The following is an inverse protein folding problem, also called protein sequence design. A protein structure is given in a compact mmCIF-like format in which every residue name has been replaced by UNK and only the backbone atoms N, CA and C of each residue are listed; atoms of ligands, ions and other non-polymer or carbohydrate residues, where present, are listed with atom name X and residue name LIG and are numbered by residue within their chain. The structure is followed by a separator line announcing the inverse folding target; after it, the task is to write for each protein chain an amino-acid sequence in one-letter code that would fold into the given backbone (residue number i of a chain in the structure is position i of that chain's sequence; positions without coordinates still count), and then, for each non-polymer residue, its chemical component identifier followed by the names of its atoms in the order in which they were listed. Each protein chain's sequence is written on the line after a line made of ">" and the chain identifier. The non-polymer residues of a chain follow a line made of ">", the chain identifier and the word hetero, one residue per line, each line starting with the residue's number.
data_IF_611697856331
#
_entry.id   IF_611697856331
#
_cell.length_a   1.000
_cell.length_b   1.000
_cell.length_c   1.000
_cell.angle_alpha   90.00
_cell.angle_beta   90.00
_cell.angle_gamma   90.00
#
_symmetry.space_group_name_H-M   'P 1'
#
loop_
_entity.id
_entity.type
_entity.pdbx_description
1 polymer ?
#
# COMPACT_ATOMS: atom_id res chain seq x y z
N UNK A 1 25.22 -21.38 2.94
CA UNK A 1 24.12 -21.81 2.54
C UNK A 1 23.24 -20.95 2.68
N UNK A 2 22.30 -20.80 1.82
CA UNK A 2 21.05 -19.94 2.49
C UNK A 2 20.62 -20.50 3.35
N UNK A 3 20.35 -19.65 4.75
CA UNK A 3 19.72 -20.11 5.80
C UNK A 3 18.40 -19.22 6.20
N UNK A 4 17.58 -19.87 6.16
CA UNK A 4 16.19 -19.71 6.00
C UNK A 4 15.71 -19.11 7.34
N UNK A 5 16.26 -18.41 7.88
CA UNK A 5 16.04 -17.99 9.76
C UNK A 5 14.93 -16.65 9.52
N UNK A 6 14.92 -16.15 8.33
CA UNK A 6 13.49 -15.24 8.63
C UNK A 6 12.95 -15.43 7.09
N UNK A 7 11.35 -15.94 7.59
CA UNK A 7 10.49 -16.24 6.96
C UNK A 7 9.84 -14.87 6.77
N UNK A 8 9.27 -14.38 5.51
CA UNK A 8 8.07 -12.73 5.60
C UNK A 8 7.01 -14.26 4.51
N UNK A 9 6.04 -14.15 5.36
CA UNK A 9 4.36 -14.60 4.84
C UNK A 9 3.67 -13.73 4.14
N UNK A 10 3.82 -13.99 2.94
CA UNK A 10 2.96 -13.30 2.00
C UNK A 10 4.12 -11.99 1.17
N UNK A 11 3.59 -12.03 -0.16
CA UNK A 11 4.14 -11.28 -1.06
C UNK A 11 3.69 -9.94 -1.62
N UNK A 12 2.46 -9.50 -0.88
CA UNK A 12 1.91 -8.08 -0.98
C UNK A 12 2.97 -7.09 -0.81
N UNK A 13 2.38 -5.55 -1.29
CA UNK A 13 3.55 -4.93 -1.01
C UNK A 13 3.82 -4.96 0.56
N UNK A 14 2.84 -4.90 1.70
CA UNK A 14 3.70 -5.14 3.35
C UNK A 14 5.06 -6.36 3.03
N UNK A 15 4.50 -7.23 2.47
CA UNK A 15 5.70 -8.28 2.72
C UNK A 15 7.20 -7.85 2.40
N UNK A 16 7.06 -7.18 0.71
CA UNK A 16 7.83 -6.59 -0.05
C UNK A 16 8.62 -5.48 0.51
N UNK A 17 7.82 -4.86 1.32
CA UNK A 17 8.32 -3.69 2.15
C UNK A 17 9.34 -4.13 3.12
N UNK A 18 8.90 -5.35 3.95
CA UNK A 18 9.81 -5.98 5.11
C UNK A 18 10.88 -6.29 4.64
N UNK A 19 10.60 -7.11 3.65
CA UNK A 19 11.70 -8.00 3.14
C UNK A 19 12.92 -6.61 2.41
N UNK A 20 12.32 -5.76 1.65
CA UNK A 20 13.55 -4.24 1.33
C UNK A 20 13.91 -4.03 2.62
N UNK A 21 13.40 -3.57 3.99
CA UNK A 21 13.97 -2.80 4.78
C UNK A 21 15.42 -3.67 5.39
N UNK A 22 14.64 -5.16 5.95
CA UNK A 22 15.67 -5.99 6.31
C UNK A 22 16.41 -6.45 5.14
N UNK A 23 16.82 -6.15 4.07
CA UNK A 23 17.86 -6.52 3.01
C UNK A 23 18.68 -4.95 3.07
N UNK A 24 18.10 -3.97 3.05
CA UNK A 24 18.71 -2.67 3.89
C UNK A 24 19.90 -2.72 5.00
N UNK A 25 19.30 -3.62 5.61
CA UNK A 25 19.85 -3.89 7.00
C UNK A 25 20.69 -4.79 7.36
N UNK A 26 21.20 -5.06 5.99
CA UNK A 26 22.28 -6.07 5.44
C UNK A 26 21.71 -8.09 5.92
N UNK A 27 20.25 -8.17 6.33
CA UNK A 27 19.39 -9.64 5.86
C UNK A 27 19.39 -10.25 5.37
N UNK A 28 19.45 -9.78 4.20
CA UNK A 28 18.53 -10.56 3.12
C UNK A 28 18.80 -11.56 2.40
N UNK A 29 20.22 -12.10 2.66
CA UNK A 29 20.79 -13.45 2.51
C UNK A 29 20.01 -14.67 3.61
N UNK A 30 19.22 -14.33 4.51
CA UNK A 30 18.83 -14.79 5.29
C UNK A 30 17.12 -14.85 5.60
N UNK A 31 16.75 -13.98 3.91
CA UNK A 31 15.02 -14.05 3.45
C UNK A 31 14.85 -14.81 2.58
N UNK A 32 13.69 -16.04 3.30
CA UNK A 32 13.34 -16.31 2.15
C UNK A 32 11.41 -15.62 2.17
N UNK A 33 11.13 -15.65 1.10
CA UNK A 33 9.55 -15.37 1.21
C UNK A 33 8.62 -15.73 0.89
N UNK A 34 7.81 -16.50 1.35
CA UNK A 34 6.90 -17.82 1.19
C UNK A 34 5.16 -17.10 1.44
N UNK A 35 4.74 -17.51 -0.32
CA UNK A 35 3.69 -16.92 -0.38
C UNK A 35 2.11 -17.77 -1.67
N UNK A 36 1.17 -18.02 -1.39
CA UNK A 36 0.42 -18.36 -2.16
C UNK A 36 0.51 -17.89 -3.50
N UNK A 37 0.19 -16.49 -3.55
CA UNK A 37 0.18 -15.75 -4.83
C UNK A 37 1.81 -14.61 -4.91
N UNK A 38 2.39 -14.56 -6.30
CA UNK A 38 3.97 -13.43 -5.82
C UNK A 38 3.36 -12.76 -7.08
N UNK A 39 4.44 -11.47 -6.96
CA UNK A 39 4.52 -10.65 -7.97
C UNK A 39 4.60 -11.25 -9.61
N UNK A 40 3.47 -10.23 -10.56
CA UNK A 40 3.05 -10.90 -11.62
C UNK A 40 1.71 -11.69 -11.51
N UNK A 41 1.31 -12.21 -10.37
CA UNK A 41 -0.16 -12.68 -10.41
C UNK A 41 -1.46 -11.86 -10.15
N UNK A 42 -2.96 -12.32 -10.85
CA UNK A 42 -3.75 -11.24 -10.22
C UNK A 42 -4.53 -12.24 -9.59
N UNK A 43 -5.15 -12.47 -8.60
CA UNK A 43 -6.72 -12.59 -7.69
C UNK A 43 -7.04 -12.09 -6.88
N UNK A 44 -8.32 -12.55 -6.32
CA UNK A 44 -8.90 -11.57 -5.07
C UNK A 44 -8.53 -11.77 -3.99
N UNK A 45 -7.70 -13.28 -3.74
CA UNK A 45 -7.31 -13.12 -2.92
C UNK A 45 -5.74 -12.51 -2.56
N UNK A 46 -5.38 -11.40 -3.85
CA UNK A 46 -3.96 -10.67 -3.24
C UNK A 46 -4.35 -10.03 -3.76
N UNK A 47 -4.36 -9.05 -2.80
CA UNK A 47 -4.57 -7.40 -2.93
C UNK A 47 -3.78 -6.27 -3.77
N UNK A 48 -2.59 -6.41 -3.37
CA UNK A 48 -1.58 -5.46 -4.52
C UNK A 48 -1.62 -5.21 -5.37
N UNK A 49 -2.14 -6.06 -6.61
CA UNK A 49 -2.30 -5.53 -7.56
C UNK A 49 -3.07 -4.89 -8.03
N UNK A 50 -4.61 -4.55 -7.25
CA UNK A 50 -5.45 -3.70 -8.26
C UNK A 50 -5.71 -2.52 -6.54
N UNK A 51 -4.88 -2.13 -6.53
CA UNK A 51 -4.30 -1.05 -6.05
C UNK A 51 -3.85 0.57 -7.04
N UNK A 52 -4.05 1.38 -6.73
CA UNK A 52 -4.42 2.76 -7.65
C UNK A 52 -2.39 2.76 -8.06
N UNK A 53 -1.90 3.29 -7.08
CA UNK A 53 -1.74 3.84 -5.93
C UNK A 53 -1.70 5.36 -5.67
N UNK A 54 -1.43 5.87 -4.45
CA UNK A 54 -1.33 7.23 -3.99
C UNK A 54 -0.80 7.32 -2.71
N UNK A 55 -0.15 8.24 -2.29
CA UNK A 55 -0.22 8.76 -1.10
C UNK A 55 -1.47 9.68 -0.95
N UNK A 56 -2.24 9.59 0.15
CA UNK A 56 -3.11 10.45 0.15
C UNK A 56 -3.36 10.61 1.75
N UNK A 57 -3.87 11.77 2.30
CA UNK A 57 -4.31 12.44 3.37
C UNK A 57 -5.12 11.58 4.48
N UNK A 58 -5.79 10.27 4.00
CA UNK A 58 -7.45 9.86 4.41
C UNK A 58 -7.15 9.57 5.73
N UNK A 59 -6.29 8.40 6.22
CA UNK A 59 -5.83 7.84 7.67
C UNK A 59 -6.48 8.70 8.48
N UNK A 60 -7.39 7.93 9.29
CA UNK A 60 -7.60 8.84 10.62
C UNK A 60 -6.96 9.52 11.34
N UNK A 61 -7.43 9.49 13.05
CA UNK A 61 -6.30 10.03 14.23
C UNK A 61 -5.63 9.27 15.02
N UNK A 62 -5.70 7.84 14.31
CA UNK A 62 -5.02 6.97 14.82
C UNK A 62 -3.59 7.27 14.63
N UNK A 63 -2.94 7.29 16.51
CA UNK A 63 -1.67 7.76 16.63
C UNK A 63 0.08 6.58 15.18
N UNK A 64 -0.80 5.08 15.46
CA UNK A 64 0.20 4.68 14.53
C UNK A 64 0.13 4.80 13.06
N UNK A 65 -1.22 4.72 12.56
CA UNK A 65 -1.18 5.24 11.02
C UNK A 65 -0.85 6.58 11.00
N UNK A 66 -1.03 7.36 11.46
CA UNK A 66 -0.32 8.81 11.18
C UNK A 66 1.18 8.75 11.46
N UNK A 67 1.76 8.21 12.05
CA UNK A 67 3.08 7.73 11.78
C UNK A 67 3.57 7.46 10.97
N UNK A 68 3.26 5.93 10.37
CA UNK A 68 3.40 5.05 9.64
C UNK A 68 2.98 6.16 7.98
N UNK A 69 1.98 6.65 8.34
CA UNK A 69 2.27 7.36 6.87
C UNK A 69 2.89 8.50 6.79
N UNK A 70 3.61 9.09 7.88
CA UNK A 70 4.76 10.24 7.70
C UNK A 70 6.08 9.55 7.26
N UNK A 71 6.15 8.63 8.16
CA UNK A 71 7.52 7.71 7.85
C UNK A 71 7.45 7.18 6.54
N UNK A 72 6.29 6.46 5.67
CA UNK A 72 6.42 6.02 4.49
C UNK A 72 6.44 7.23 3.39
N UNK A 73 5.66 8.33 3.85
CA UNK A 73 6.08 9.36 2.37
C UNK A 73 7.37 9.71 2.71
N UNK A 74 7.61 9.70 3.90
CA UNK A 74 9.09 10.57 3.59
C UNK A 74 10.55 9.34 3.15
N UNK A 75 10.09 8.08 2.99
CA UNK A 75 10.55 6.95 2.77
C UNK A 75 10.44 7.14 1.40
N UNK A 76 9.10 7.01 0.62
CA UNK A 76 9.25 7.54 -0.64
C UNK A 76 9.35 8.37 -1.40
N UNK A 77 9.26 9.76 -1.05
CA UNK A 77 9.96 11.03 -1.44
C UNK A 77 11.54 10.88 -1.20
N UNK A 78 12.01 10.43 0.02
CA UNK A 78 13.62 10.27 0.02
C UNK A 78 14.02 9.28 -1.14
N UNK A 79 13.42 8.61 -1.58
CA UNK A 79 13.83 7.22 -2.67
C UNK A 79 13.74 7.84 -3.98
N UNK A 80 13.00 9.10 -4.32
CA UNK A 80 12.45 9.27 -5.75
C UNK A 80 13.67 10.68 -5.91
N UNK A 81 13.94 11.36 -4.44
CA UNK A 81 14.76 12.34 -4.85
C UNK A 81 16.27 11.73 -4.85
N UNK A 82 16.77 10.79 -4.55
CA UNK A 82 17.71 10.21 -4.75
C UNK A 82 17.75 9.56 -5.69
N UNK A 83 17.25 9.18 -6.79
CA UNK A 83 16.85 8.50 -7.97
C UNK A 83 17.51 7.11 -7.77
N UNK A 84 16.67 6.56 -5.96
CA UNK A 84 16.63 4.98 -5.94
C UNK A 84 16.12 4.21 -7.04
N UNK A 85 16.74 3.36 -6.81
CA UNK A 85 16.36 2.20 -7.72
C UNK A 85 14.86 1.81 -7.35
N UNK A 86 14.83 1.28 -6.15
CA UNK A 86 13.48 1.17 -5.74
C UNK A 86 12.49 1.70 -6.00
N UNK A 87 12.53 3.10 -6.08
CA UNK A 87 11.68 4.49 -6.79
C UNK A 87 11.13 4.50 -8.25
N UNK A 88 12.07 3.46 -9.01
CA UNK A 88 11.95 3.33 -10.36
C UNK A 88 10.34 3.39 -11.05
N UNK A 89 9.28 2.72 -10.15
CA UNK A 89 8.01 3.17 -10.49
C UNK A 89 7.10 4.50 -9.41
N UNK A 90 7.68 5.06 -8.90
CA UNK A 90 6.98 6.07 -8.25
C UNK A 90 7.25 7.28 -8.78
N UNK A 91 6.39 8.57 -8.34
CA UNK A 91 6.85 9.93 -9.28
C UNK A 91 5.94 10.42 -7.96
N UNK A 92 6.67 11.94 -7.93
CA UNK A 92 6.07 12.72 -7.59
C UNK A 92 5.12 13.44 -8.67
N UNK A 93 3.74 13.90 -7.83
CA UNK A 93 2.58 14.11 -8.65
C UNK A 93 1.61 14.78 -7.64
N UNK A 94 1.21 16.38 -8.37
CA UNK A 94 0.28 16.73 -7.88
C UNK A 94 -1.21 16.30 -7.83
N UNK A 95 -1.42 16.48 -6.65
CA UNK A 95 -2.98 16.25 -5.89
C UNK A 95 -4.06 16.94 -6.19
N UNK A 96 -5.05 16.90 -6.14
CA UNK A 96 -6.73 17.55 -5.79
C UNK A 96 -7.34 16.72 -4.97
N UNK A 97 -7.57 17.27 -3.50
CA UNK A 97 -8.03 16.03 -3.03
C UNK A 97 -9.83 17.52 -2.43
N UNK A 98 -10.44 16.83 -2.54
CA UNK A 98 -11.95 17.56 -1.96
C UNK A 98 -12.46 16.97 -1.20
N UNK A 99 -13.39 17.06 -0.03
CA UNK A 99 -13.99 16.69 1.00
C UNK A 99 -15.40 17.22 0.65
N UNK A 100 -16.62 16.37 0.80
CA UNK A 100 -17.94 16.94 1.07
C UNK A 100 -18.22 17.61 2.66
N UNK A 101 -17.46 17.11 3.28
CA UNK A 101 -17.67 17.21 4.80
C UNK A 101 -16.16 17.86 5.16
N UNK A 102 -15.94 19.23 5.99
CA UNK A 102 -14.49 19.46 6.36
C UNK A 102 -14.07 18.69 7.24
N UNK A 103 -13.17 18.15 7.01
CA UNK A 103 -12.01 17.49 8.40
C UNK A 103 -11.68 18.32 9.05
N UNK A 104 -11.55 17.38 10.92
CA UNK A 104 -11.22 18.53 11.49
C UNK A 104 -9.88 19.66 11.63
N UNK A 105 -9.87 20.19 12.08
CA UNK A 105 -8.35 21.50 11.75
C UNK A 105 -7.31 20.17 12.64
N UNK A 106 -7.49 19.66 13.61
CA UNK A 106 -6.60 18.80 14.03
C UNK A 106 -5.95 17.36 12.77
N UNK A 107 -7.07 17.25 11.78
CA UNK A 107 -6.67 16.37 10.63
C UNK A 107 -6.07 17.70 9.49
N UNK A 108 -6.13 18.78 9.58
CA UNK A 108 -5.47 19.09 8.50
C UNK A 108 -3.92 19.51 9.13
N UNK A 109 -4.13 19.83 10.38
CA UNK A 109 -2.95 20.33 10.77
C UNK A 109 -1.70 19.13 10.77
N UNK A 110 -2.43 17.64 11.17
CA UNK A 110 -1.39 16.32 10.74
C UNK A 110 -0.98 16.42 9.37
N UNK A 111 -2.15 16.88 8.63
CA UNK A 111 -1.62 16.20 7.49
C UNK A 111 -0.93 17.35 6.10
N UNK A 112 -0.97 18.62 6.99
CA UNK A 112 -0.23 19.75 6.57
C UNK A 112 1.50 19.75 7.60
N UNK A 113 1.37 18.72 8.30
CA UNK A 113 2.83 19.40 8.99
C UNK A 113 4.02 18.34 8.32
N UNK A 114 3.83 17.15 7.22
CA UNK A 114 4.71 16.36 6.68
C UNK A 114 4.57 16.39 5.23
N UNK A 115 3.44 16.85 4.75
CA UNK A 115 3.26 16.95 3.53
C UNK A 115 4.51 17.44 2.95
N UNK A 116 5.85 17.64 2.41
CA UNK A 116 6.73 18.67 1.67
C UNK A 116 6.10 19.24 0.88
N UNK A 117 6.15 20.13 0.62
CA UNK A 117 6.68 21.28 -0.52
C UNK A 117 7.87 21.42 -1.02
N UNK A 118 7.96 20.83 -2.28
CA UNK A 118 9.49 20.34 -2.50
C UNK A 118 9.75 21.73 -3.56
N UNK A 119 9.82 22.91 -3.79
CA UNK A 119 10.23 24.06 -4.82
C UNK A 119 10.76 24.56 -3.73
N UNK A 120 12.40 25.40 -4.11
CA UNK A 120 13.10 26.11 -3.43
C UNK A 120 11.94 27.45 -3.85
N UNK A 121 11.39 28.24 -3.12
CA UNK A 121 10.72 29.32 -3.13
C UNK A 121 9.46 29.19 -3.40
N UNK A 122 8.51 28.18 -3.57
CA UNK A 122 7.05 28.29 -3.67
C UNK A 122 6.43 27.13 -2.85
N UNK A 123 6.16 27.83 -1.51
CA UNK A 123 4.96 26.76 -1.32
C UNK A 123 3.46 26.21 -1.73
N UNK A 124 3.58 25.31 -2.36
CA UNK A 124 1.94 24.73 -3.10
C UNK A 124 1.20 23.30 -2.22
N UNK A 125 1.54 23.35 -0.90
CA UNK A 125 -0.18 23.02 -0.26
C UNK A 125 -0.80 24.64 -0.32
N UNK A 126 -1.72 24.46 -1.14
CA UNK A 126 -2.86 25.20 -0.84
C UNK A 126 -4.12 24.99 -0.83
N UNK A 127 -4.62 25.20 -0.10
CA UNK A 127 -6.11 25.16 0.69
C UNK A 127 -6.99 26.08 -0.25
N UNK A 128 -8.02 25.08 -1.00
CA UNK A 128 -8.55 25.74 -2.22
C UNK A 128 -9.84 26.81 -1.42
N UNK A 129 -9.49 28.21 -2.30
CA UNK A 129 -10.27 28.94 -1.57
C UNK A 129 -12.17 28.13 -1.57
N UNK A 130 -13.05 28.90 -0.96
CA UNK A 130 -14.51 28.19 -1.02
C UNK A 130 -15.34 28.94 -2.56
N UNK A 131 -14.63 29.50 -2.80
CA UNK A 131 -15.08 29.87 -4.52
C UNK A 131 -14.82 29.27 -5.62
N UNK A 132 -13.56 28.33 -5.30
CA UNK A 132 -13.78 27.51 -6.31
C UNK A 132 -13.73 26.12 -5.67
N UNK A 133 -14.55 26.01 -4.87
CA UNK A 133 -14.45 24.65 -4.54
C UNK A 133 -15.92 23.98 -5.26
N UNK A 134 -15.67 23.05 -6.06
CA UNK A 134 -17.44 22.24 -6.55
C UNK A 134 -18.33 22.30 -5.53
N UNK A 135 -19.33 22.22 -6.09
CA UNK A 135 -21.05 22.47 -5.34
C UNK A 135 -20.84 21.05 -4.73
N UNK A 136 -21.31 21.04 -3.59
CA UNK A 136 -21.15 20.28 -2.76
C UNK A 136 -19.74 19.70 -1.73
N UNK A 137 -18.88 20.57 -1.72
CA UNK A 137 -17.94 20.37 -1.39
C UNK A 137 -17.46 21.61 -0.24
N UNK A 138 -16.89 20.83 1.23
CA UNK A 138 -16.11 22.35 2.15
C UNK A 138 -15.13 22.31 2.25
N UNK A 139 -14.39 21.44 1.75
CA UNK A 139 -12.84 21.70 1.71
C UNK A 139 -12.09 21.12 0.78
N UNK A 140 -10.79 21.82 0.23
CA UNK A 140 -10.23 21.48 -0.91
C UNK A 140 -8.76 21.45 -0.41
N UNK A 141 -8.14 20.83 -1.16
CA UNK A 141 -6.80 21.03 -0.79
C UNK A 141 -5.54 20.56 -2.40
N UNK A 142 -4.66 21.23 -2.54
CA UNK A 142 -4.23 20.91 -3.45
C UNK A 142 -2.46 20.64 -3.03
N UNK A 143 -1.33 19.90 -3.21
CA UNK A 143 -0.12 19.31 -2.48
C UNK A 143 0.64 18.73 -3.70
N UNK A 144 1.74 18.27 -3.65
CA UNK A 144 2.65 17.27 -4.10
C UNK A 144 3.19 16.23 -3.24
N UNK A 145 2.19 14.86 -3.91
CA UNK A 145 2.28 13.92 -3.35
C UNK A 145 2.93 12.62 -3.86
N UNK A 146 2.84 11.51 -3.67
CA UNK A 146 3.56 10.22 -4.39
C UNK A 146 2.67 9.64 -4.76
N UNK A 147 3.05 9.15 -6.45
CA UNK A 147 1.89 8.36 -6.95
C UNK A 147 2.85 7.34 -7.88
N UNK A 148 2.33 5.78 -7.74
CA UNK A 148 2.87 4.87 -8.03
C UNK A 148 2.42 3.73 -8.88
N UNK A 149 3.06 2.81 -9.90
CA UNK A 149 2.38 1.37 -10.60
C UNK A 149 2.35 0.35 -9.51
N UNK A 150 1.26 0.65 -9.06
CA UNK A 150 0.98 -0.96 -7.99
C UNK A 150 1.81 -2.33 -8.52
N UNK A 151 1.23 -2.70 -9.68
CA UNK A 151 1.36 -4.13 -9.39
C UNK A 151 3.04 -4.04 -10.53
N UNK A 152 3.52 -3.19 -10.92
CA UNK A 152 4.81 -3.05 -11.73
C UNK A 152 5.78 -2.88 -10.60
N UNK A 153 5.60 -1.91 -9.56
CA UNK A 153 5.93 -1.64 -8.38
C UNK A 153 6.72 -3.03 -7.58
N UNK A 154 5.17 -3.90 -7.35
CA UNK A 154 5.58 -5.22 -6.61
C UNK A 154 6.14 -6.04 -7.75
N UNK A 155 6.46 -6.47 -9.10
CA UNK A 155 7.28 -7.07 -9.52
C UNK A 155 8.97 -6.34 -9.75
N UNK A 156 8.46 -4.70 -9.68
CA UNK A 156 10.07 -4.57 -9.51
C UNK A 156 11.09 -4.88 -8.14
N UNK A 157 10.43 -4.84 -7.44
CA UNK A 157 10.49 -5.04 -6.19
C UNK A 157 10.92 -6.50 -5.67
N UNK A 158 10.29 -7.75 -6.28
CA UNK A 158 10.23 -9.16 -6.38
C UNK A 158 11.88 -9.10 -7.42
N UNK A 159 11.89 -8.26 -8.50
CA UNK A 159 13.33 -8.40 -9.14
C UNK A 159 14.58 -8.16 -8.69
N UNK A 160 14.52 -6.89 -7.66
CA UNK A 160 15.76 -6.04 -6.97
C UNK A 160 16.03 -7.31 -6.09
N UNK A 161 14.83 -7.48 -5.03
CA UNK A 161 14.89 -8.51 -3.79
C UNK A 161 15.77 -9.24 -4.00
N UNK A 162 15.19 -10.69 -5.08
CA UNK A 162 15.90 -11.46 -5.95
C UNK A 162 17.73 -11.19 -6.50
N UNK A 163 18.02 -10.17 -6.42
CA UNK A 163 19.71 -9.76 -6.38
C UNK A 163 20.46 -9.44 -5.67
N UNK A 164 21.83 -10.09 -6.04
CA UNK A 164 22.86 -10.27 -5.25
C UNK A 164 23.23 -9.07 -4.06
N UNK A 165 22.68 -8.28 -4.64
CA UNK A 165 23.15 -6.75 -3.85
C UNK A 165 21.92 -6.43 -2.50
N UNK A 166 20.94 -7.04 -2.54
CA UNK A 166 19.67 -7.24 -2.05
C UNK A 166 19.68 -8.60 -0.80
N UNK A 167 20.60 -9.32 -1.14
CA UNK A 167 20.88 -10.46 -0.31
C UNK A 167 20.36 -11.81 -1.40
N UNK A 168 20.06 -11.60 -2.30
CA UNK A 168 19.58 -12.77 -3.36
C UNK A 168 18.20 -13.31 -2.78
N UNK A 169 17.33 -12.73 -2.04
CA UNK A 169 15.79 -12.97 -1.36
C UNK A 169 15.15 -14.26 -2.07
N UNK A 170 15.28 -15.51 -1.55
CA UNK A 170 14.95 -16.27 -1.80
C UNK A 170 12.99 -16.37 -2.17
N UNK A 171 12.08 -16.84 -3.51
CA UNK A 171 10.31 -16.42 -3.62
C UNK A 171 10.30 -17.55 -3.51
N UNK A 172 9.17 -18.26 -2.74
CA UNK A 172 8.64 -19.68 -2.55
C UNK A 172 7.70 -19.37 -2.55
N UNK A 173 6.79 -20.23 -4.14
CA UNK A 173 5.63 -20.14 -4.18
C UNK A 173 4.91 -21.53 -3.42
N UNK A 174 4.02 -21.09 -2.16
CA UNK A 174 3.64 -22.19 -0.84
C UNK A 174 2.29 -21.71 -0.85
N UNK A 175 1.30 -22.23 -1.16
CA UNK A 175 -0.08 -22.22 0.07
C UNK A 175 0.31 -22.57 1.49
N UNK A 176 -0.21 -21.82 2.20
CA UNK A 176 0.09 -22.37 3.69
C UNK A 176 -1.82 -22.57 4.47
N UNK A 177 -1.27 -23.63 5.34
CA UNK A 177 -2.98 -24.01 6.11
C UNK A 177 -2.84 -23.44 7.43
N UNK A 178 -1.63 -22.86 8.01
CA UNK A 178 -1.45 -22.43 9.59
C UNK A 178 -0.49 -21.87 9.29
N UNK A 179 -0.01 -20.70 10.06
CA UNK A 179 1.32 -19.77 10.41
C UNK A 179 2.34 -20.93 10.50
N UNK A 180 2.03 -21.98 11.10
CA UNK A 180 3.04 -22.88 11.72
C UNK A 180 3.96 -23.43 10.49
N UNK A 181 3.07 -23.64 8.98
CA UNK A 181 3.75 -24.11 7.66
C UNK A 181 4.91 -22.98 7.72
N UNK A 182 4.92 -21.53 7.71
CA UNK A 182 5.77 -21.12 7.67
C UNK A 182 7.29 -21.24 8.68
N UNK A 183 7.24 -21.53 9.52
CA UNK A 183 8.66 -22.08 10.24
C UNK A 183 9.15 -23.31 9.81
N UNK A 184 9.67 -23.21 8.90
CA UNK A 184 11.14 -23.94 8.28
C UNK A 184 11.76 -24.21 9.15
N UNK A 185 12.64 -25.75 8.64
CA UNK A 185 13.97 -25.81 9.55
C UNK A 185 15.02 -24.67 9.71
N UNK A 186 15.44 -24.41 10.84
CA UNK A 186 16.10 -23.04 11.37
C UNK A 186 15.48 -21.86 11.09
N UNK A 187 14.52 -21.34 10.90
CA UNK A 187 13.33 -20.34 11.17
C UNK A 187 13.83 -20.13 12.61
N UNK A 188 13.84 -18.50 12.59
CA UNK A 188 13.93 -17.69 14.06
C UNK A 188 12.68 -16.84 14.05
N UNK A 189 12.82 -16.67 13.14
CA UNK A 189 11.61 -15.68 13.28
C UNK A 189 10.81 -15.77 12.09
N UNK A 190 9.37 -15.73 11.99
CA UNK A 190 8.37 -14.99 10.36
C UNK A 190 8.27 -13.71 10.68
N UNK A 191 7.50 -13.35 9.62
CA UNK A 191 7.16 -11.96 9.22
C UNK A 191 5.52 -12.08 8.49
N UNK A 192 4.48 -12.25 9.64
CA UNK A 192 3.21 -12.46 9.01
C UNK A 192 2.53 -11.16 8.33
N UNK A 193 2.34 -11.25 6.76
CA UNK A 193 2.23 -10.39 6.03
C UNK A 193 0.99 -10.32 5.57
N UNK A 194 0.05 -11.85 5.72
CA UNK A 194 -0.51 -12.74 5.08
C UNK A 194 -2.47 -11.62 4.76
N UNK A 195 -2.35 -10.36 4.65
CA UNK A 195 -3.23 -9.29 4.50
C UNK A 195 -4.46 -10.21 5.35
N UNK A 196 -5.79 -10.28 4.37
CA UNK A 196 -6.91 -11.08 4.78
C UNK A 196 -7.22 -12.16 5.11
N UNK A 197 -6.15 -12.91 4.63
CA UNK A 197 -6.06 -14.02 5.02
C UNK A 197 -5.83 -13.89 6.60
N UNK A 198 -5.41 -13.32 7.22
CA UNK A 198 -5.56 -13.20 8.26
C UNK A 198 -6.64 -13.58 9.67
N UNK A 199 -8.02 -13.52 8.89
CA UNK A 199 -8.89 -13.39 9.28
C UNK A 199 -9.42 -15.26 9.53
N UNK A 200 -9.08 -16.24 8.91
CA UNK A 200 -9.17 -17.54 8.69
C UNK A 200 -8.06 -18.57 8.94
N UNK A 201 -6.42 -17.94 8.56
CA UNK A 201 -5.33 -18.43 9.18
C UNK A 201 -5.20 -19.01 10.34
N UNK A 202 -5.52 -21.01 10.08
CA UNK A 202 -5.14 -21.23 12.14
C UNK A 202 -3.71 -20.86 12.54
N UNK A 203 -3.52 -20.33 13.61
CA UNK A 203 -2.51 -19.73 14.75
C UNK A 203 -2.67 -17.99 14.14
N UNK A 204 -3.70 -17.64 13.29
CA UNK A 204 -3.94 -16.10 14.00
C UNK A 204 -5.32 -15.96 13.88
N UNK A 205 -5.82 -16.52 12.96
CA UNK A 205 -7.82 -16.36 13.33
C UNK A 205 -8.14 -14.71 13.91
N UNK A 206 -7.59 -13.61 12.82
CA UNK A 206 -8.07 -12.83 13.36
C UNK A 206 -9.11 -12.28 13.03
N UNK A 207 -10.30 -12.08 14.38
CA UNK A 207 -11.36 -11.58 13.84
C UNK A 207 -12.06 -10.14 13.72
N UNK A 208 -11.01 -9.23 14.21
CA UNK A 208 -10.72 -8.33 13.63
C UNK A 208 -10.68 -7.81 12.12
N UNK A 209 -9.93 -8.78 11.58
CA UNK A 209 -10.08 -9.01 9.90
C UNK A 209 -11.39 -8.60 9.03
N UNK A 210 -11.68 -7.77 8.09
CA UNK A 210 -12.36 -8.08 7.02
C UNK A 210 -12.30 -7.26 5.84
N UNK A 211 -12.69 -7.86 4.86
CA UNK A 211 -12.30 -7.23 3.70
C UNK A 211 -13.36 -6.00 3.61
N UNK A 212 -12.37 -4.79 2.87
CA UNK A 212 -13.13 -3.99 2.62
C UNK A 212 -13.42 -4.29 0.71
N UNK A 213 -14.16 -4.43 0.15
CA UNK A 213 -14.50 -4.09 -1.21
C UNK A 213 -14.45 -3.33 -2.34
N UNK A 214 -13.56 -3.12 -3.11
CA UNK A 214 -13.41 -1.93 -3.93
C UNK A 214 -13.36 -2.08 -5.68
N UNK A 215 -14.60 -1.74 -6.09
CA UNK A 215 -14.17 -1.55 -7.86
C UNK A 215 -13.29 -0.41 -8.51
N UNK A 216 -12.66 -0.72 -9.19
CA UNK A 216 -12.00 0.25 -9.84
C UNK A 216 -12.14 -0.16 -11.51
N UNK A 217 -11.62 0.73 -12.22
CA UNK A 217 -11.61 0.64 -13.98
C UNK A 217 -10.64 1.34 -14.15
N UNK A 218 -9.68 0.75 -14.86
CA UNK A 218 -8.39 0.60 -15.90
C UNK A 218 -8.90 1.59 -17.05
N UNK A 219 -8.19 2.67 -17.49
CA UNK A 219 -8.57 3.40 -18.74
C UNK A 219 -7.08 3.52 -19.16
N UNK A 220 -7.20 3.66 -20.06
CA UNK A 220 -5.83 4.68 -21.19
C UNK A 220 -6.76 6.00 -21.22
N UNK A 221 -5.76 7.21 -20.64
CA UNK A 221 -6.35 8.68 -20.63
C UNK A 221 -5.10 9.50 -20.58
N UNK A 222 -4.19 9.11 -22.05
CA UNK A 222 -2.87 10.02 -21.34
C UNK A 222 -2.44 11.10 -21.25
N UNK A 223 -3.47 12.49 -21.58
CA UNK A 223 -3.75 13.72 -21.19
C UNK A 223 -3.84 13.64 -19.26
N UNK A 224 -4.32 12.90 -18.41
CA UNK A 224 -4.46 13.02 -17.24
C UNK A 224 -3.23 12.31 -16.48
N UNK A 225 -2.43 13.57 -16.03
CA UNK A 225 -1.03 13.84 -15.74
C UNK A 225 -1.13 13.82 -13.80
N UNK A 226 -2.63 14.31 -13.14
CA UNK A 226 -2.67 14.40 -11.72
C UNK A 226 -3.54 14.21 -11.40
N UNK A 227 -3.41 13.64 -9.61
CA UNK A 227 -4.34 12.97 -9.03
C UNK A 227 -5.65 13.88 -8.68
N UNK A 228 -6.78 13.40 -8.88
CA UNK A 228 -7.62 14.05 -8.51
C UNK A 228 -8.53 13.31 -7.43
N UNK A 229 -9.32 13.75 -6.16
CA UNK A 229 -10.39 12.80 -5.16
C UNK A 229 -11.01 13.74 -4.44
N UNK A 230 -11.96 13.40 -4.43
CA UNK A 230 -13.22 13.63 -3.74
C UNK A 230 -13.89 12.51 -2.74
N UNK A 231 -13.50 12.71 -1.65
CA UNK A 231 -13.98 12.10 -0.42
C UNK A 231 -15.58 12.77 0.36
N UNK A 232 -16.96 12.15 -0.02
CA UNK A 232 -17.73 12.11 0.14
C UNK A 232 -18.57 11.46 1.30
N UNK A 233 -20.05 11.74 1.48
CA UNK A 233 -20.53 11.11 3.16
C UNK A 233 -20.47 9.95 2.97
N UNK A 234 -20.79 9.27 1.76
CA UNK A 234 -20.89 7.69 1.52
C UNK A 234 -20.30 7.38 0.41
N UNK A 235 -19.43 7.96 -0.30
CA UNK A 235 -18.60 7.43 -1.43
C UNK A 235 -17.09 7.85 -1.71
N UNK A 236 -16.45 7.60 -2.30
CA UNK A 236 -15.14 7.71 -2.66
C UNK A 236 -14.73 7.85 -4.38
N UNK A 237 -14.35 9.06 -4.66
CA UNK A 237 -14.37 9.08 -6.28
C UNK A 237 -12.91 9.44 -6.10
N UNK A 238 -11.75 8.62 -7.20
CA UNK A 238 -10.39 8.79 -7.30
C UNK A 238 -10.45 8.34 -8.93
N UNK A 239 -9.00 9.25 -9.17
CA UNK A 239 -8.70 9.21 -10.54
C UNK A 239 -7.01 9.05 -10.19
N UNK A 240 -6.23 8.15 -10.53
CA UNK A 240 -4.86 8.12 -10.28
C UNK A 240 -3.98 7.77 -11.61
N UNK A 241 -3.19 8.83 -12.08
CA UNK A 241 -2.59 8.01 -12.99
C UNK A 241 -1.27 7.36 -12.62
N UNK A 242 -1.40 6.74 -13.48
CA UNK A 242 -0.16 5.43 -13.33
C UNK A 242 1.69 5.87 -14.00
N UNK A 243 2.19 6.01 -13.10
CA UNK A 243 3.73 6.19 -13.46
C UNK A 243 3.83 5.46 -14.38
N UNK A 244 4.89 5.33 -16.03
CA UNK A 244 5.61 4.53 -16.46
C UNK A 244 4.69 3.41 -17.02
N UNK A 245 3.35 4.10 -17.19
CA UNK A 245 2.26 3.34 -17.75
C UNK A 245 1.93 2.98 -19.24
N UNK A 246 2.26 3.83 -19.85
CA UNK A 246 2.17 4.49 -21.17
C UNK A 246 0.73 4.79 -21.55
N UNK A 247 0.45 5.96 -20.28
CA UNK A 247 -1.14 6.61 -20.29
C UNK A 247 -2.06 6.25 -19.25
N UNK A 248 -2.02 5.17 -18.85
CA UNK A 248 -3.13 4.33 -17.73
C UNK A 248 -3.34 5.39 -16.69
N UNK A 249 -4.49 5.12 -16.03
CA UNK A 249 -5.38 5.74 -15.03
C UNK A 249 -6.09 4.28 -14.40
N UNK A 250 -5.94 4.60 -13.20
CA UNK A 250 -7.27 3.96 -12.70
C UNK A 250 -8.30 5.27 -11.74
N UNK A 251 -9.43 4.61 -12.25
CA UNK A 251 -10.58 5.10 -11.83
C UNK A 251 -11.34 4.68 -10.84
N UNK A 252 -11.62 5.31 -9.66
CA UNK A 252 -13.00 4.41 -8.90
C UNK A 252 -13.33 5.56 -7.95
N UNK A 253 -13.90 5.20 -6.65
CA UNK A 253 -14.56 3.67 -6.65
C UNK A 253 -15.43 3.49 -5.50
N UNK A 254 -15.22 2.59 -4.67
CA UNK A 254 -16.40 1.86 -3.72
C UNK A 254 -15.51 1.30 -2.73
N UNK A 255 -16.10 1.77 -1.44
CA UNK A 255 -15.76 1.07 -0.12
C UNK A 255 -16.74 0.43 0.50
N UNK A 256 -16.55 -0.87 0.39
CA UNK A 256 -18.01 -1.57 0.90
C UNK A 256 -17.43 -2.53 1.95
N UNK A 257 -17.35 -2.79 3.27
CA UNK A 257 -16.88 -3.09 4.29
C UNK A 257 -17.64 -4.22 4.42
N UNK A 258 -17.11 -5.38 4.52
CA UNK A 258 -17.48 -6.53 4.80
C UNK A 258 -18.36 -7.88 3.70
N UNK A 259 -17.90 -7.06 2.38
CA UNK A 259 -18.22 -7.14 0.74
C UNK A 259 -16.73 -8.13 0.43
N UNK A 260 -17.35 -9.40 -0.16
CA UNK A 260 -16.30 -10.15 -0.46
C UNK A 260 -16.70 -10.85 -1.68
N UNK A 261 -17.53 -9.62 -2.73
CA UNK A 261 -18.08 -10.83 -3.73
C UNK A 261 -17.13 -10.25 -5.03
N UNK A 262 -16.62 -10.98 -5.54
CA UNK A 262 -15.34 -10.71 -6.12
C UNK A 262 -15.69 -10.31 -7.67
N UNK A 263 -16.76 -10.17 -8.06
CA UNK A 263 -17.02 -10.04 -9.62
C UNK A 263 -17.67 -8.45 -9.61
N UNK A 264 -17.13 -8.08 -10.74
CA UNK A 264 -17.70 -6.38 -10.81
C UNK A 264 -19.13 -5.95 -11.03
N UNK A 265 -19.85 -5.43 -10.46
CA UNK A 265 -21.41 -4.90 -10.64
C UNK A 265 -21.35 -3.79 -11.43
N UNK A 266 -22.15 -3.90 -13.05
CA UNK A 266 -22.47 -2.99 -13.95
C UNK A 266 -23.02 -1.44 -13.06
N UNK A 267 -23.49 -1.42 -12.32
CA UNK A 267 -24.24 -0.32 -11.97
C UNK A 267 -22.99 0.13 -11.41
N UNK A 268 -22.57 -0.24 -10.25
CA UNK A 268 -20.84 1.00 -10.12
C UNK A 268 -19.81 1.23 -10.96
N UNK A 269 -19.55 -0.06 -12.39
CA UNK A 269 -19.00 0.79 -13.02
C UNK A 269 -19.46 1.90 -13.82
N UNK A 270 -20.75 2.21 -14.07
CA UNK A 270 -21.74 3.33 -14.85
C UNK A 270 -21.26 4.62 -13.77
N UNK A 271 -21.56 4.08 -12.28
CA UNK A 271 -21.26 5.26 -11.30
C UNK A 271 -19.70 5.62 -11.33
N UNK A 272 -19.15 5.31 -11.40
CA UNK A 272 -17.65 5.13 -11.21
C UNK A 272 -17.08 6.42 -12.95
N UNK A 273 -17.04 5.69 -13.67
CA UNK A 273 -17.27 6.88 -15.19
C UNK A 273 -18.04 7.90 -14.76
N UNK A 274 -19.43 8.16 -14.43
CA UNK A 274 -20.01 9.41 -14.66
C UNK A 274 -19.37 9.89 -13.24
N UNK A 275 -19.02 9.79 -12.40
CA UNK A 275 -18.58 10.80 -11.44
C UNK A 275 -17.36 11.24 -11.51
N UNK A 276 -16.49 10.05 -12.01
CA UNK A 276 -14.81 10.78 -12.52
C UNK A 276 -14.90 11.99 -13.72
N UNK A 277 -15.81 11.59 -14.66
CA UNK A 277 -15.64 12.40 -15.89
C UNK A 277 -16.26 13.52 -15.07
N UNK A 278 -17.24 13.18 -14.27
CA UNK A 278 -18.21 14.17 -13.29
C UNK A 278 -16.58 15.93 -12.73
N UNK A 279 -15.73 14.93 -12.46
CA UNK A 279 -14.97 15.67 -11.15
C UNK A 279 -13.78 15.60 -12.36
N UNK A 280 -13.47 15.43 -13.23
CA UNK A 280 -12.05 15.57 -14.47
C UNK A 280 -12.79 15.53 -16.10
N UNK A 281 -13.33 16.82 -16.22
CA UNK A 281 -13.83 16.24 -17.83
C UNK A 281 -13.44 15.69 -18.76
N UNK A 282 -11.79 15.69 -18.82
CA UNK A 282 -11.12 15.72 -19.74
C UNK A 282 -11.34 13.83 -20.29
N UNK A 283 -11.89 13.38 -19.13
CA UNK A 283 -12.08 11.80 -19.01
C UNK A 283 -13.20 11.42 -19.91
N UNK A 284 -14.15 12.31 -20.30
CA UNK A 284 -15.14 12.19 -21.02
C UNK A 284 -14.67 12.70 -22.81
N UNK A 285 -13.40 12.14 -22.80
CA UNK A 285 -13.03 12.64 -24.65
C UNK A 285 -12.58 11.23 -24.88
N UNK A 286 -12.75 11.15 -26.34
CA UNK A 286 -12.52 10.04 -27.06
C UNK A 286 -10.95 9.27 -26.88
N UNK A 287 -10.05 10.01 -26.15
CA UNK A 287 -8.93 9.64 -25.95
C UNK A 287 -8.91 8.41 -24.71
N UNK A 288 -10.37 8.76 -24.31
CA UNK A 288 -10.44 7.26 -22.99
C UNK A 288 -10.72 6.46 -23.30
N UNK A 289 -10.09 4.75 -22.86
CA UNK A 289 -10.26 4.06 -23.31
C UNK A 289 -10.49 3.17 -22.27
N UNK A 290 -11.73 2.36 -21.74
CA UNK A 290 -11.20 1.05 -21.00
C UNK A 290 -10.70 0.10 -21.55
N UNK A 291 -9.71 -0.25 -20.49
CA UNK A 291 -9.13 -1.02 -20.83
C UNK A 291 -9.32 -2.48 -19.73
N UNK A 292 -9.50 -2.61 -18.93
CA UNK A 292 -10.39 -3.36 -17.92
C UNK A 292 -11.18 -2.70 -16.62
N UNK A 293 -11.88 -3.95 -15.86
CA UNK A 293 -13.11 -3.51 -15.01
C UNK A 293 -12.57 -4.57 -14.04
N UNK A 294 -12.05 -3.81 -12.72
CA UNK A 294 -11.51 -5.12 -11.43
C UNK A 294 -12.04 -4.92 -10.06
N UNK A 295 -11.96 -6.01 -9.35
CA UNK A 295 -12.34 -5.97 -8.06
C UNK A 295 -11.36 -6.15 -7.39
N UNK A 296 -11.16 -5.66 -5.70
CA UNK A 296 -10.25 -5.83 -4.82
C UNK A 296 -10.76 -5.89 -3.81
N UNK A 297 -9.99 -6.29 -2.50
CA UNK A 297 -10.65 -6.92 -1.31
C UNK A 297 -9.06 -5.93 -0.58
N UNK A 298 -9.63 -4.92 0.05
CA UNK A 298 -8.88 -4.31 1.01
C UNK A 298 -8.50 -4.86 2.68
N UNK A 299 -7.49 -5.20 3.31
CA UNK A 299 -7.38 -6.14 4.39
C UNK A 299 -7.46 -5.24 5.15
N UNK A 300 -8.86 -5.26 5.96
CA UNK A 300 -8.82 -4.02 6.34
C UNK A 300 -9.25 -5.07 7.90
N UNK A 301 -9.11 -4.11 9.05
CA UNK A 301 -9.02 -4.05 10.60
C UNK A 301 -9.68 -3.42 11.44
N UNK A 302 -10.58 -4.11 12.21
CA UNK A 302 -10.91 -3.40 13.44
C UNK A 302 -9.75 -2.84 14.44
N UNK A 303 -9.69 -1.21 14.52
CA UNK A 303 -8.65 -0.81 15.07
C UNK A 303 -7.42 -0.90 14.50
N UNK A 304 -7.38 -0.94 13.24
CA UNK A 304 -6.19 -0.35 12.55
C UNK A 304 -5.85 -1.35 12.12
N UNK A 305 -4.27 -1.62 11.02
CA UNK A 305 -3.46 -2.92 11.39
C UNK A 305 -2.46 -3.38 12.43
N UNK A 306 -2.54 -4.25 12.31
CA UNK A 306 -1.45 -4.82 13.70
C UNK A 306 -0.06 -4.74 12.98
N UNK A 307 0.79 -4.40 14.10
CA UNK A 307 2.04 -4.46 13.87
C UNK A 307 2.44 -4.80 15.21
N UNK A 308 3.44 -5.93 15.35
CA UNK A 308 3.44 -6.55 17.13
C UNK A 308 4.32 -7.68 17.18
N UNK A 309 5.06 -8.00 17.49
CA UNK A 309 5.53 -9.19 18.05
C UNK A 309 5.07 -9.94 19.13
N UNK A 310 5.11 -11.05 18.89
CA UNK A 310 4.25 -12.11 19.60
C UNK A 310 4.68 -13.61 19.57
N UNK A 311 5.26 -13.96 20.85
CA UNK A 311 5.56 -15.22 21.14
C UNK A 311 4.26 -16.68 20.77
N UNK A 312 4.15 -17.20 19.78
CA UNK A 312 3.35 -18.29 19.61
C UNK A 312 2.96 -19.00 20.77
N UNK A 313 1.72 -20.01 21.00
CA UNK A 313 1.46 -21.03 22.03
C UNK A 313 2.81 -22.36 21.74
N UNK A 314 3.36 -22.04 20.55
CA UNK A 314 4.09 -23.51 19.90
C UNK A 314 5.57 -22.30 20.51
N UNK A 315 5.68 -21.66 21.03
CA UNK A 315 7.23 -20.94 21.35
C UNK A 315 7.52 -20.34 20.19
N UNK A 316 6.90 -19.83 19.05
CA UNK A 316 7.30 -19.50 17.80
C UNK A 316 7.80 -18.18 17.99
N UNK A 317 8.54 -17.36 16.93
CA UNK A 317 8.33 -15.93 17.23
C UNK A 317 8.25 -15.54 15.74
N UNK A 318 6.69 -14.81 16.34
CA UNK A 318 6.24 -13.87 14.81
C UNK A 318 6.24 -12.47 15.10
N UNK A 319 6.39 -11.35 13.77
CA UNK A 319 5.77 -10.45 13.88
C UNK A 319 4.87 -10.10 12.40
N UNK A 320 3.48 -9.85 13.46
CA UNK A 320 2.44 -9.43 12.56
C UNK A 320 2.71 -8.29 12.21
N UNK A 321 2.12 -8.07 10.75
CA UNK A 321 2.47 -6.91 9.98
C UNK A 321 1.10 -7.02 8.53
N UNK A 322 -0.15 -6.94 9.09
CA UNK A 322 -1.35 -6.83 8.56
C UNK A 322 -2.57 -5.88 8.77
N UNK A 323 -3.38 -5.96 8.11
CA UNK A 323 -4.76 -5.20 8.27
C UNK A 323 -4.60 -3.49 7.56
N UNK A 324 -3.81 -3.22 7.01
CA UNK A 324 -3.40 -1.77 6.21
C UNK A 324 -4.84 -1.32 5.50
N UNK A 325 -5.76 -2.42 5.65
CA UNK A 325 -6.87 -1.32 4.76
C UNK A 325 -6.84 -1.22 3.16
N UNK A 326 -6.93 0.11 3.42
CA UNK A 326 -6.36 1.13 2.30
C UNK A 326 -5.43 1.54 1.98
N UNK A 327 -4.64 1.99 3.27
CA UNK A 327 -2.79 2.49 2.94
C UNK A 327 -2.00 2.07 3.22
N UNK A 328 -2.15 0.01 2.55
CA UNK A 328 -0.68 -0.63 2.19
C UNK A 328 0.28 -0.33 1.80
N UNK A 329 -0.01 0.86 0.36
CA UNK A 329 0.79 1.51 -0.56
C UNK A 329 1.57 2.83 0.29
N UNK A 330 1.10 3.82 1.19
CA UNK A 330 1.08 4.99 1.82
C UNK A 330 2.10 4.75 3.13
N UNK A 331 1.62 3.59 3.42
CA UNK A 331 1.85 3.49 4.81
C UNK A 331 2.63 2.34 5.15
N UNK A 332 2.72 1.89 4.31
CA UNK A 332 3.62 -0.05 4.06
C UNK A 332 4.77 0.12 4.24
N UNK A 333 5.76 1.18 4.22
CA UNK A 333 7.48 0.95 4.65
C UNK A 333 7.58 1.71 5.52
N UNK A 334 6.22 2.78 6.57
CA UNK A 334 6.42 2.94 7.75
C UNK A 334 6.37 2.04 8.48
N UNK A 335 5.34 1.20 8.13
CA UNK A 335 4.62 -0.40 9.04
C UNK A 335 6.08 -1.31 8.59
N UNK A 336 7.08 -1.53 7.99
CA UNK A 336 7.67 -2.51 7.43
C UNK A 336 9.28 -2.08 8.81
N UNK A 337 9.43 -0.75 8.20
CA UNK A 337 10.42 -0.03 9.64
C UNK A 337 10.08 -0.89 10.57
N UNK A 338 8.79 -0.10 11.46
CA UNK A 338 8.61 -0.76 12.82
C UNK A 338 8.72 -2.29 13.28
N UNK A 339 7.82 -2.99 11.95
CA UNK A 339 7.88 -4.55 12.25
C UNK A 339 9.53 -4.92 12.22
N UNK A 340 10.32 -4.72 11.56
CA UNK A 340 11.72 -4.69 11.21
C UNK A 340 12.56 -4.68 12.67
N UNK A 341 11.96 -3.11 13.35
CA UNK A 341 12.58 -2.30 14.87
C UNK A 341 12.12 -3.37 15.81
N UNK A 342 10.99 -3.74 15.63
CA UNK A 342 10.25 -5.00 16.74
C UNK A 342 11.00 -6.28 16.95
N UNK A 343 11.73 -6.85 16.13
CA UNK A 343 12.80 -7.91 16.06
C UNK A 343 14.21 -7.67 16.39
N UNK A 344 14.77 -6.51 16.38
CA UNK A 344 16.54 -6.04 16.78
C UNK A 344 17.27 -6.88 17.49
N UNK A 345 16.29 -7.09 18.76
CA UNK A 345 16.70 -8.51 19.70
C UNK A 345 17.27 -9.51 18.69
N UNK A 346 16.48 -10.00 18.45
CA UNK A 346 16.43 -11.55 17.63
C UNK A 346 17.58 -11.63 16.42
N UNK A 347 17.31 -9.92 15.50
CA UNK A 347 18.38 -9.89 14.27
C UNK A 347 19.87 -9.94 14.61
N UNK A 348 19.86 -9.05 15.51
CA UNK A 348 21.69 -9.29 16.23
C UNK A 348 22.15 -10.38 15.86
N UNK A 349 21.11 -11.65 16.67
CA UNK A 349 22.20 -12.69 16.63
C UNK A 349 22.66 -13.38 15.59
N UNK A 350 21.63 -13.01 14.29
CA UNK A 350 21.78 -13.62 13.06
C UNK A 350 23.15 -13.16 12.65
N UNK A 351 22.81 -11.77 12.84
CA UNK A 351 24.53 -11.17 12.26
C UNK A 351 26.05 -11.74 13.34
N UNK A 352 25.71 -11.92 14.48
CA UNK A 352 26.83 -12.62 14.94
C UNK A 352 27.03 -14.20 14.83
N UNK A 353 26.19 -15.13 14.37
CA UNK A 353 26.50 -16.42 13.81
C UNK A 353 26.99 -16.56 12.52
N UNK A 354 26.62 -15.22 11.46
CA UNK A 354 27.56 -15.12 10.15
C UNK A 354 28.87 -14.49 10.10
N UNK A 355 29.44 -14.38 11.01
CA UNK A 355 30.72 -13.98 11.25
C UNK A 355 31.33 -14.89 11.77
N UNK A 356 31.06 -15.99 12.18
CA UNK A 356 31.81 -16.93 12.87
C UNK A 356 31.75 -18.34 11.78
#
# INVERSE_FOLDING_TARGET
>A
MAHNNIVVLGAGIIGLNVALELSKRGYGQHITIMAEHLPGDESIDYTSPWAGANFSGISGSDANALRWDQSGYSAMMSLIDAGAEEAKYLCKTESTEYWDQAPSQDKINSMTEYLRDIRPYQSILVIIPPSDLPKGVAFGIRFTTVTLNAPAHCEHLKHLLSQPRYGGVKFVRRKVSSLQDAFLHGTQIVFNCVGNAALNLAGVADSKCYPTRGQIILVKAPSVKVNVMRHGKDYETYIIPRPRSDGTVVLGGYLQPGDHFSQARPVETESILSRTIGLLRILGNEETEIIRVAVGLRPSRQGGARVELETTPEGNTVVHNYGAGGTGFQAGMGMAKDAVDLASGILVHLQAQSKL
#
